data_IF_436937000651
#
_entry.id   IF_436937000651
#
_cell.length_a   1.000
_cell.length_b   1.000
_cell.length_c   1.000
_cell.angle_alpha   90.00
_cell.angle_beta   90.00
_cell.angle_gamma   90.00
#
_symmetry.space_group_name_H-M   'P 1'
#
loop_
_entity.id
_entity.type
_entity.pdbx_description
1 polymer ?
#
# COMPACT_ATOMS: atom_id res chain seq x y z
N UNK A 1 -47.79 -0.32 -11.00
CA UNK A 1 -46.81 1.10 -11.10
C UNK A 1 -45.84 0.91 -10.04
N UNK A 2 -44.27 -0.20 -10.69
CA UNK A 2 -43.29 -0.13 -10.33
C UNK A 2 -42.39 0.53 -10.49
N UNK A 3 -41.44 1.95 -9.93
CA UNK A 3 -40.54 3.12 -10.00
C UNK A 3 -39.51 1.77 -11.11
N UNK A 4 -38.76 2.52 -11.68
CA UNK A 4 -37.50 1.89 -12.48
C UNK A 4 -36.77 2.16 -11.61
N UNK A 5 -35.95 1.36 -11.06
CA UNK A 5 -34.58 1.39 -9.94
C UNK A 5 -33.56 2.29 -10.95
N UNK A 6 -33.97 3.49 -10.73
CA UNK A 6 -32.73 4.08 -11.00
C UNK A 6 -30.79 3.78 -10.76
N UNK A 7 -30.56 2.98 -11.83
CA UNK A 7 -29.07 2.78 -11.91
C UNK A 7 -28.56 3.74 -12.51
N UNK A 8 -27.74 4.37 -11.32
CA UNK A 8 -27.02 5.00 -11.11
C UNK A 8 -25.60 4.70 -11.91
N UNK A 9 -25.64 4.41 -13.11
CA UNK A 9 -25.22 4.45 -14.17
C UNK A 9 -23.71 5.77 -13.98
N UNK A 10 -22.96 5.67 -12.98
CA UNK A 10 -22.11 6.87 -13.25
C UNK A 10 -20.47 6.31 -13.83
N UNK A 11 -20.69 6.57 -14.92
CA UNK A 11 -19.06 6.63 -15.82
C UNK A 11 -18.30 5.45 -15.52
N UNK A 12 -18.42 4.26 -15.72
CA UNK A 12 -16.50 3.31 -15.66
C UNK A 12 -16.15 3.81 -17.14
N UNK A 13 -14.88 4.56 -16.98
CA UNK A 13 -13.86 5.46 -17.80
C UNK A 13 -13.17 4.47 -17.99
N UNK A 14 -12.44 3.08 -17.33
CA UNK A 14 -11.44 2.25 -17.69
C UNK A 14 -11.73 0.67 -17.68
N UNK A 15 -11.26 0.26 -18.56
CA UNK A 15 -11.27 -1.36 -19.21
C UNK A 15 -11.08 -2.24 -17.73
N UNK A 16 -10.06 -1.83 -16.79
CA UNK A 16 -9.97 -2.05 -15.23
C UNK A 16 -11.32 -1.75 -14.55
N UNK A 17 -12.19 -0.73 -14.65
CA UNK A 17 -12.89 -0.67 -13.86
C UNK A 17 -14.15 -1.57 -13.77
N UNK A 18 -14.53 -2.64 -15.00
CA UNK A 18 -15.36 -3.48 -15.50
C UNK A 18 -14.84 -4.50 -15.15
N UNK A 19 -13.90 -4.89 -15.07
CA UNK A 19 -13.46 -6.11 -14.36
C UNK A 19 -13.34 -6.28 -12.95
N UNK A 20 -13.29 -5.43 -12.16
CA UNK A 20 -13.28 -4.82 -10.80
C UNK A 20 -14.69 -5.09 -10.11
N UNK A 21 -15.46 -4.47 -10.81
CA UNK A 21 -17.07 -4.23 -10.43
C UNK A 21 -17.43 -5.95 -10.83
N UNK A 22 -17.06 -6.40 -12.22
CA UNK A 22 -17.34 -7.68 -12.66
C UNK A 22 -17.11 -8.94 -11.41
N UNK A 23 -15.89 -8.83 -10.35
CA UNK A 23 -15.30 -9.36 -9.87
C UNK A 23 -15.88 -9.14 -8.28
N UNK A 24 -16.07 -8.33 -8.05
CA UNK A 24 -16.65 -7.85 -6.75
C UNK A 24 -18.22 -7.95 -6.55
N UNK A 25 -19.01 -8.57 -7.82
CA UNK A 25 -20.12 -8.50 -8.05
C UNK A 25 -20.32 -9.78 -7.50
N UNK A 26 -19.67 -11.12 -7.33
CA UNK A 26 -19.55 -12.13 -6.94
C UNK A 26 -19.84 -12.11 -5.44
N UNK A 27 -19.95 -10.85 -4.58
CA UNK A 27 -19.62 -10.93 -3.51
C UNK A 27 -20.68 -10.10 -2.72
N UNK A 28 -22.04 -9.99 -3.41
CA UNK A 28 -23.32 -9.90 -2.62
C UNK A 28 -23.25 -8.85 -2.36
N UNK A 29 -24.10 -8.70 -1.39
CA UNK A 29 -23.77 -7.42 -0.34
C UNK A 29 -22.30 -6.68 0.07
N UNK A 30 -21.60 -7.33 0.35
CA UNK A 30 -20.47 -6.78 0.49
C UNK A 30 -19.49 -6.18 -1.08
N UNK A 31 -19.96 -6.47 -2.09
CA UNK A 31 -19.27 -5.87 -3.81
C UNK A 31 -18.85 -4.37 -3.75
N UNK A 32 -19.40 -3.54 -3.01
CA UNK A 32 -19.28 -2.23 -2.69
C UNK A 32 -17.76 -2.33 -2.23
N UNK A 33 -17.66 -2.83 -1.12
CA UNK A 33 -16.28 -2.65 -0.12
C UNK A 33 -15.03 -3.46 -0.95
N UNK A 34 -15.92 -4.51 -1.75
CA UNK A 34 -14.69 -5.74 -2.31
C UNK A 34 -13.75 -4.36 -3.46
N UNK A 35 -15.01 -4.04 -4.15
CA UNK A 35 -14.52 -2.77 -5.07
C UNK A 35 -13.64 -1.91 -5.08
N UNK A 36 -14.06 -1.15 -3.67
CA UNK A 36 -13.09 -0.35 -2.64
C UNK A 36 -11.77 -0.86 -2.48
N UNK A 37 -11.59 -1.99 -1.77
CA UNK A 37 -10.68 -2.66 -1.63
C UNK A 37 -9.54 -2.97 -2.65
N UNK A 38 -9.78 -3.65 -4.22
CA UNK A 38 -9.78 -4.09 -5.01
C UNK A 38 -9.01 -2.43 -5.84
N UNK A 39 -9.47 -1.56 -5.76
CA UNK A 39 -9.58 -0.28 -6.35
C UNK A 39 -8.06 0.28 -5.19
N UNK A 40 -7.97 0.41 -3.74
CA UNK A 40 -7.16 0.87 -2.82
C UNK A 40 -5.99 -0.13 -3.61
N UNK A 41 -5.62 -1.51 -3.61
CA UNK A 41 -5.04 -2.26 -3.71
C UNK A 41 -3.94 -2.24 -5.27
N UNK A 42 -4.68 -2.02 -5.93
CA UNK A 42 -4.03 -1.42 -7.46
C UNK A 42 -3.85 -0.19 -7.21
N UNK A 43 -3.95 0.97 -6.65
CA UNK A 43 -3.69 1.97 -6.55
C UNK A 43 -2.32 2.08 -5.16
N UNK A 44 -2.29 1.59 -4.21
CA UNK A 44 -1.22 0.88 -3.63
C UNK A 44 -0.34 0.70 -4.22
N UNK A 45 -0.16 -0.69 -5.55
CA UNK A 45 0.73 -1.12 -6.33
C UNK A 45 1.03 -0.33 -7.02
N UNK A 46 0.14 0.62 -7.79
CA UNK A 46 1.40 2.10 -8.41
C UNK A 46 2.06 2.70 -7.76
N UNK A 47 1.36 2.84 -6.13
CA UNK A 47 2.28 3.61 -5.98
C UNK A 47 3.45 3.19 -4.98
N UNK A 48 3.77 1.76 -5.08
CA UNK A 48 4.88 0.84 -4.30
C UNK A 48 6.02 1.43 -6.13
N UNK A 49 5.45 0.95 -7.15
CA UNK A 49 6.19 1.59 -8.35
C UNK A 49 6.89 2.69 -8.25
N UNK A 50 5.90 3.62 -7.95
CA UNK A 50 6.25 5.48 -7.70
C UNK A 50 7.59 5.35 -6.87
N UNK A 51 7.10 5.03 -5.71
CA UNK A 51 7.95 4.97 -4.63
C UNK A 51 9.29 4.35 -4.73
N UNK A 52 9.77 3.07 -5.35
CA UNK A 52 10.89 2.45 -5.84
C UNK A 52 11.24 3.24 -7.20
N UNK A 53 10.39 3.38 -8.20
CA UNK A 53 10.94 4.43 -9.19
C UNK A 53 11.77 5.70 -8.85
N UNK A 54 11.07 6.43 -8.19
CA UNK A 54 11.58 8.12 -7.17
C UNK A 54 13.00 7.65 -6.51
N UNK A 55 12.82 6.69 -5.72
CA UNK A 55 14.23 5.99 -4.55
C UNK A 55 15.44 6.18 -5.90
N UNK A 56 15.21 4.92 -7.00
CA UNK A 56 15.75 4.78 -7.86
C UNK A 56 16.62 6.49 -8.89
N UNK A 57 15.72 6.95 -9.21
CA UNK A 57 16.35 7.94 -9.72
C UNK A 57 16.89 9.32 -8.94
N UNK A 58 16.42 9.34 -7.47
CA UNK A 58 17.10 9.88 -6.64
C UNK A 58 18.52 9.83 -6.20
N UNK A 59 18.69 8.54 -6.16
CA UNK A 59 20.00 7.80 -5.60
C UNK A 59 20.73 7.94 -6.95
N UNK A 60 20.15 7.96 -8.12
CA UNK A 60 21.16 7.96 -9.42
C UNK A 60 21.98 9.31 -9.54
N UNK A 61 20.98 10.27 -9.00
CA UNK A 61 21.30 11.38 -9.62
C UNK A 61 21.06 12.20 -8.80
N UNK A 62 21.05 12.69 -7.67
CA UNK A 62 21.13 14.13 -6.90
C UNK A 62 21.59 13.46 -5.22
N UNK A 63 20.99 12.24 -4.63
CA UNK A 63 21.39 11.58 -3.48
C UNK A 63 21.97 10.00 -3.23
N UNK A 64 23.26 10.01 -4.16
CA UNK A 64 23.92 8.84 -4.20
C UNK A 64 24.10 8.10 -2.96
N UNK A 65 23.90 6.79 -2.81
CA UNK A 65 24.40 6.09 -1.61
C UNK A 65 25.92 5.74 -1.45
N UNK A 66 26.67 6.68 -1.51
CA UNK A 66 28.14 7.02 -1.36
C UNK A 66 28.79 8.10 -0.96
N UNK A 67 29.84 8.14 -0.17
CA UNK A 67 30.56 8.94 0.52
C UNK A 67 30.20 9.32 1.90
N UNK A 68 30.74 10.44 2.50
CA UNK A 68 30.96 10.82 3.88
C UNK A 68 29.46 11.02 4.20
N UNK A 69 28.16 11.38 3.43
CA UNK A 69 26.81 11.79 4.03
C UNK A 69 26.40 10.40 3.36
N UNK A 70 26.51 9.43 2.94
CA UNK A 70 25.74 8.02 2.77
C UNK A 70 24.34 8.15 3.44
N UNK A 71 24.55 8.27 4.86
CA UNK A 71 23.50 7.97 5.74
C UNK A 71 22.23 8.71 5.38
N UNK A 72 22.51 9.87 5.08
CA UNK A 72 21.70 11.14 5.52
C UNK A 72 21.26 11.08 3.55
N UNK A 73 21.88 10.97 2.62
CA UNK A 73 21.20 10.76 1.39
C UNK A 73 20.52 10.03 1.42
N UNK A 74 20.67 8.47 1.47
CA UNK A 74 19.84 7.48 1.48
C UNK A 74 18.53 7.58 2.52
N UNK A 75 18.65 8.19 3.74
CA UNK A 75 17.31 8.41 4.54
C UNK A 75 16.45 9.89 4.12
N UNK A 76 17.40 11.11 3.11
CA UNK A 76 16.56 12.23 2.05
C UNK A 76 15.64 11.42 1.23
N UNK A 77 16.49 10.45 -0.06
CA UNK A 77 16.28 10.16 -0.79
C UNK A 77 14.88 8.78 -0.64
N UNK A 78 15.11 7.73 0.59
CA UNK A 78 13.54 6.96 1.00
C UNK A 78 12.60 7.92 1.18
N UNK A 79 12.90 8.84 2.22
CA UNK A 79 11.77 9.77 2.53
C UNK A 79 11.00 10.92 1.73
N UNK A 80 11.97 10.97 1.16
CA UNK A 80 11.38 12.05 -0.28
C UNK A 80 10.42 10.60 -1.24
N UNK A 81 10.98 9.64 -1.64
CA UNK A 81 10.17 9.16 -2.54
C UNK A 81 8.83 7.96 -2.43
N UNK A 82 8.96 8.00 -0.37
CA UNK A 82 7.63 7.54 0.45
C UNK A 82 6.31 8.62 0.51
N UNK A 83 6.99 10.08 0.45
CA UNK A 83 6.30 11.38 0.32
C UNK A 83 5.24 11.07 -0.98
N UNK A 84 5.92 11.12 -1.70
CA UNK A 84 5.90 11.48 -2.77
C UNK A 84 4.63 10.22 -3.89
N UNK A 85 5.05 9.00 -3.53
CA UNK A 85 4.18 7.21 -3.52
C UNK A 85 3.15 7.72 -2.36
N UNK A 86 3.34 8.47 -1.15
CA UNK A 86 1.60 8.97 -0.31
C UNK A 86 0.69 9.63 -1.18
N UNK A 87 1.18 10.50 -1.26
CA UNK A 87 1.05 12.19 -2.35
C UNK A 87 0.18 11.09 -3.63
N UNK A 88 0.86 10.21 -4.19
CA UNK A 88 0.65 9.86 -5.43
C UNK A 88 -0.86 8.72 -5.25
N UNK A 89 -0.64 7.72 -4.38
CA UNK A 89 -1.78 7.20 -3.75
C UNK A 89 -2.88 7.83 -3.18
N UNK A 90 -2.74 9.02 -1.96
CA UNK A 90 -4.09 10.01 -2.05
C UNK A 90 -4.59 10.69 -3.27
N UNK A 91 -4.00 11.13 -4.03
CA UNK A 91 -4.72 11.11 -5.34
C UNK A 91 -5.31 10.78 -5.77
N UNK A 92 -5.51 9.53 -6.18
CA UNK A 92 -5.78 8.43 -6.61
C UNK A 92 -6.85 7.58 -6.11
N UNK A 93 -6.98 7.46 -4.64
CA UNK A 93 -7.34 7.15 -3.81
C UNK A 93 -9.30 7.99 -3.66
N UNK A 94 -8.63 9.49 -3.72
CA UNK A 94 -9.44 10.35 -3.37
C UNK A 94 -10.11 10.99 -5.00
N UNK A 95 -9.53 10.54 -5.95
CA UNK A 95 -10.51 10.83 -7.49
C UNK A 95 -10.92 9.46 -7.56
N UNK A 96 -10.49 8.14 -7.45
CA UNK A 96 -11.08 6.88 -8.08
C UNK A 96 -11.60 5.77 -7.33
N UNK A 97 -11.06 5.59 -5.74
CA UNK A 97 -11.34 4.61 -4.64
C UNK A 97 -12.36 5.24 -3.74
N UNK A 98 -12.06 6.81 -3.95
CA UNK A 98 -13.42 7.27 -2.52
C UNK A 98 -14.00 8.30 -3.40
N UNK A 99 -14.37 8.82 -4.90
CA UNK A 99 -15.17 9.95 -5.25
C UNK A 99 -16.10 10.61 -4.60
N UNK A 100 -16.45 9.95 -3.50
CA UNK A 100 -17.66 10.44 -2.88
C UNK A 100 -16.89 11.24 -2.08
N UNK A 101 -16.12 11.09 -1.25
CA UNK A 101 -15.70 11.67 -0.17
C UNK A 101 -15.14 13.19 -0.41
N UNK A 102 -15.45 13.64 -1.17
CA UNK A 102 -14.63 15.03 -1.90
C UNK A 102 -15.39 16.06 -1.41
N UNK A 103 -16.33 15.93 -0.52
CA UNK A 103 -16.93 17.08 0.38
C UNK A 103 -16.05 17.63 1.57
N UNK A 104 -15.24 16.45 1.77
CA UNK A 104 -14.31 16.98 2.94
C UNK A 104 -13.05 18.07 2.59
N UNK A 105 -12.30 18.40 3.42
CA UNK A 105 -10.89 19.24 3.42
C UNK A 105 -9.87 18.15 2.66
N UNK A 106 -9.47 18.85 2.05
CA UNK A 106 -8.45 18.33 1.32
C UNK A 106 -7.05 17.89 2.22
N UNK A 107 -6.80 19.16 3.15
CA UNK A 107 -5.81 18.99 4.04
C UNK A 107 -5.80 17.90 5.23
N UNK A 108 -7.19 17.88 5.36
CA UNK A 108 -7.71 16.89 6.66
C UNK A 108 -7.20 15.43 6.32
N UNK A 109 -7.90 15.29 5.15
CA UNK A 109 -7.67 13.74 4.26
C UNK A 109 -6.33 13.68 4.19
N UNK A 110 -5.59 14.34 3.55
CA UNK A 110 -3.84 13.62 3.44
C UNK A 110 -3.07 13.72 4.59
N UNK A 111 -3.38 14.83 5.16
CA UNK A 111 -2.75 14.52 7.14
C UNK A 111 -3.61 13.25 7.54
N UNK A 112 -4.64 12.82 7.09
CA UNK A 112 -4.71 11.41 7.78
C UNK A 112 -4.24 9.96 6.89
N UNK A 113 -4.29 10.22 6.26
CA UNK A 113 -4.11 9.55 5.15
C UNK A 113 -2.45 9.22 4.93
N UNK A 114 -1.63 10.56 5.37
CA UNK A 114 0.36 10.07 5.83
C UNK A 114 0.19 9.54 7.18
N UNK A 115 -0.77 9.40 8.16
CA UNK A 115 -0.63 9.40 9.55
C UNK A 115 -0.59 7.73 9.52
N UNK A 116 -1.75 7.37 8.56
CA UNK A 116 -1.83 5.97 8.40
C UNK A 116 -1.06 4.93 7.74
N UNK A 117 -0.21 5.61 6.56
CA UNK A 117 0.64 5.01 6.07
C UNK A 117 1.89 4.91 6.50
N UNK A 118 2.19 6.12 7.46
CA UNK A 118 3.58 6.03 8.29
C UNK A 118 3.27 5.12 9.56
N UNK A 119 2.26 5.21 10.66
CA UNK A 119 1.75 3.97 10.97
C UNK A 119 1.91 2.69 10.66
N UNK A 120 2.19 2.27 9.62
CA UNK A 120 1.77 1.20 8.81
C UNK A 120 3.38 0.85 8.53
N UNK A 121 4.03 1.91 7.82
CA UNK A 121 6.06 2.00 7.69
C UNK A 121 6.30 1.30 9.03
N UNK A 122 5.93 2.16 10.32
CA UNK A 122 6.76 1.95 11.63
C UNK A 122 6.13 0.49 12.12
N UNK A 123 5.07 0.27 12.01
CA UNK A 123 4.27 -1.46 12.29
C UNK A 123 5.47 -2.04 11.73
N UNK A 124 5.74 -2.62 10.17
CA UNK A 124 6.38 -3.01 9.22
C UNK A 124 7.57 -3.10 9.78
N UNK A 125 8.63 -2.76 10.25
CA UNK A 125 9.74 -2.19 10.71
C UNK A 125 9.67 -2.50 11.78
N UNK A 126 9.09 -2.71 12.84
CA UNK A 126 9.13 -3.48 14.00
C UNK A 126 8.70 -4.95 13.71
N UNK A 127 7.66 -5.21 13.13
CA UNK A 127 7.37 -6.41 12.70
C UNK A 127 8.16 -7.45 12.35
N UNK A 128 8.93 -6.55 10.75
CA UNK A 128 10.24 -7.38 10.42
C UNK A 128 11.64 -7.62 11.58
N UNK A 129 11.79 -7.05 12.38
CA UNK A 129 12.95 -6.61 12.99
C UNK A 129 12.70 -7.45 13.95
N UNK A 130 11.65 -8.04 14.36
CA UNK A 130 11.28 -9.31 15.24
C UNK A 130 11.13 -10.79 14.62
N UNK A 131 10.42 -10.71 13.35
CA UNK A 131 10.22 -11.83 12.80
C UNK A 131 11.05 -12.36 11.94
N UNK A 132 12.23 -12.02 11.79
CA UNK A 132 13.03 -11.98 10.10
C UNK A 132 13.86 -13.56 10.53
N UNK A 133 14.62 -13.92 11.66
CA UNK A 133 15.41 -14.96 12.25
C UNK A 133 14.29 -15.98 12.39
N UNK A 134 13.04 -16.07 13.18
CA UNK A 134 12.30 -17.74 13.37
C UNK A 134 11.82 -17.92 12.08
N UNK A 135 11.53 -16.62 11.15
CA UNK A 135 11.08 -17.06 9.62
C UNK A 135 11.74 -17.69 9.27
N UNK A 136 13.28 -17.21 8.51
CA UNK A 136 14.22 -17.78 8.32
C UNK A 136 14.92 -18.90 8.45
N UNK A 137 14.75 -19.42 9.75
CA UNK A 137 14.48 -20.87 10.14
C UNK A 137 13.79 -21.78 10.13
N UNK A 138 12.59 -21.12 9.79
CA UNK A 138 11.26 -21.85 9.56
C UNK A 138 11.12 -22.27 8.36
N UNK A 139 11.85 -21.11 6.98
CA UNK A 139 11.86 -21.58 5.99
C UNK A 139 13.03 -22.22 5.35
N UNK A 140 14.08 -22.17 6.29
CA UNK A 140 15.22 -23.39 6.06
C UNK A 140 14.85 -24.73 6.34
N UNK A 141 14.18 -25.12 7.35
CA UNK A 141 13.77 -26.22 7.87
C UNK A 141 12.53 -27.06 7.00
N UNK A 142 11.66 -26.11 6.75
CA UNK A 142 10.81 -26.27 5.54
C UNK A 142 10.82 -26.82 4.20
N UNK A 143 12.16 -26.12 3.79
CA UNK A 143 13.09 -26.58 2.18
C UNK A 143 13.79 -27.31 2.52
N UNK A 144 13.93 -28.19 3.64
CA UNK A 144 15.13 -28.81 4.11
C UNK A 144 16.38 -28.51 3.44
N UNK A 145 17.00 -26.97 3.82
CA UNK A 145 18.15 -26.54 3.39
C UNK A 145 19.21 -26.38 4.52
N UNK A 146 19.75 -27.36 4.88
CA UNK A 146 20.94 -27.46 6.24
C UNK A 146 22.11 -26.97 5.92
N UNK A 147 22.43 -26.40 4.16
CA UNK A 147 23.89 -25.71 3.66
C UNK A 147 23.70 -23.89 4.09
N UNK A 148 22.99 -23.76 4.23
CA UNK A 148 22.32 -21.96 3.97
C UNK A 148 23.06 -22.10 5.10
N UNK A 149 23.69 -20.52 4.90
CA UNK A 149 24.74 -19.89 5.62
C UNK A 149 23.83 -18.89 6.54
N UNK A 150 23.92 -18.18 7.54
CA UNK A 150 23.25 -17.57 8.65
C UNK A 150 22.74 -16.39 7.84
N UNK A 151 23.72 -15.64 6.96
CA UNK A 151 23.40 -14.75 6.27
C UNK A 151 21.76 -14.88 4.96
N UNK A 152 22.06 -15.42 4.26
CA UNK A 152 21.00 -16.38 3.64
C UNK A 152 19.64 -17.06 4.59
N UNK A 153 19.86 -17.23 5.32
CA UNK A 153 18.81 -17.49 6.53
C UNK A 153 18.01 -16.40 6.81
N UNK A 154 18.73 -15.23 7.28
CA UNK A 154 18.21 -14.05 7.42
C UNK A 154 17.70 -13.15 6.56
N UNK A 155 18.14 -13.15 5.14
CA UNK A 155 17.92 -12.64 4.20
C UNK A 155 16.33 -13.09 3.55
N UNK A 156 16.18 -14.47 3.79
CA UNK A 156 15.04 -15.39 3.33
C UNK A 156 14.22 -14.75 4.37
N UNK A 157 14.53 -14.80 5.48
CA UNK A 157 13.97 -14.25 6.71
C UNK A 157 13.52 -13.27 6.80
N UNK A 158 13.96 -12.12 6.30
CA UNK A 158 13.77 -10.75 6.43
C UNK A 158 12.54 -10.39 5.08
N UNK A 159 12.78 -11.24 3.77
CA UNK A 159 12.13 -10.99 2.69
C UNK A 159 10.50 -11.46 3.03
N UNK A 160 10.34 -13.34 3.83
CA UNK A 160 9.38 -13.34 4.06
C UNK A 160 8.44 -12.45 4.91
N UNK A 161 9.39 -12.04 6.02
CA UNK A 161 8.84 -10.49 7.06
C UNK A 161 8.35 -9.87 6.27
N UNK A 162 8.81 -9.33 5.23
CA UNK A 162 8.75 -7.83 4.49
C UNK A 162 6.87 -8.29 3.95
N UNK A 163 6.87 -9.24 3.31
CA UNK A 163 5.87 -9.61 2.59
C UNK A 163 4.78 -10.07 2.99
N UNK A 164 4.79 -10.24 4.43
CA UNK A 164 3.67 -10.51 5.64
C UNK A 164 2.94 -9.03 5.86
N UNK A 165 4.47 -8.60 6.26
CA UNK A 165 3.99 -6.97 6.79
C UNK A 165 3.47 -6.32 5.92
N UNK A 166 4.11 -6.14 4.33
CA UNK A 166 2.94 -5.73 3.38
C UNK A 166 1.51 -5.84 3.70
N UNK A 167 1.22 -7.28 3.46
CA UNK A 167 -0.07 -7.88 3.31
C UNK A 167 -0.89 -7.06 4.34
N UNK A 168 -0.12 -7.29 5.90
CA UNK A 168 -0.63 -6.47 6.89
C UNK A 168 -1.22 -5.22 6.68
N UNK A 169 -0.35 -4.71 6.69
CA UNK A 169 0.12 -3.24 5.99
C UNK A 169 -1.24 -2.60 5.18
N UNK A 170 -1.30 -3.48 4.01
CA UNK A 170 -2.23 -3.22 3.04
C UNK A 170 -3.85 -3.01 3.54
N UNK A 171 -4.02 -4.07 4.57
CA UNK A 171 -5.34 -4.13 5.04
C UNK A 171 -5.39 -3.00 5.83
N UNK A 172 -4.58 -3.24 6.55
CA UNK A 172 -4.32 -1.58 7.79
C UNK A 172 -4.44 -0.34 7.24
N UNK A 173 -4.21 0.10 6.17
CA UNK A 173 -4.38 1.12 5.18
C UNK A 173 -5.70 0.75 4.89
N UNK A 174 -6.34 -0.07 3.96
CA UNK A 174 -7.46 0.12 3.54
C UNK A 174 -8.36 0.25 4.57
N UNK A 175 -8.82 -0.60 5.56
CA UNK A 175 -9.94 -0.51 6.77
C UNK A 175 -10.04 1.24 7.19
N UNK A 176 -8.74 1.34 7.82
CA UNK A 176 -8.61 2.68 8.40
C UNK A 176 -8.62 4.08 7.72
N UNK A 177 -8.13 4.10 6.37
CA UNK A 177 -8.75 4.82 5.50
C UNK A 177 -10.11 4.73 5.48
N UNK A 178 -10.45 3.71 5.11
CA UNK A 178 -11.80 3.69 4.77
C UNK A 178 -13.11 3.87 6.31
N UNK A 179 -12.53 3.82 7.26
CA UNK A 179 -13.31 3.65 8.34
C UNK A 179 -12.92 5.08 8.98
N UNK A 180 -12.18 6.33 8.83
CA UNK A 180 -11.04 7.08 9.39
C UNK A 180 -10.99 8.24 8.36
N UNK A 181 -10.15 8.35 7.38
CA UNK A 181 -9.85 9.40 6.53
C UNK A 181 -11.28 9.69 5.25
N UNK A 182 -11.71 8.46 5.09
CA UNK A 182 -13.22 8.44 3.92
C UNK A 182 -14.57 8.02 4.36
N UNK A 183 -14.50 8.21 6.11
CA UNK A 183 -16.14 7.98 6.79
C UNK A 183 -17.05 8.63 7.04
N UNK A 184 -16.98 9.52 5.60
CA UNK A 184 -18.02 10.25 4.94
C UNK A 184 -18.84 9.15 3.94
N UNK A 185 -18.59 8.34 3.68
CA UNK A 185 -18.88 7.50 2.38
C UNK A 185 -19.90 6.50 3.23
N UNK A 186 -20.68 6.33 2.60
CA UNK A 186 -21.55 4.81 2.54
C UNK A 186 -21.55 3.68 2.04
#
# INVERSE_FOLDING_TARGET
MTEPIATSQAKTRFILDRLIIWFAAYFGSKSKEVERFLRFAIVGTIGAIVDFGVLNILQSTILPPSGPNEVLYVRLATGTSFTLAVINNFIWNRYWTYPDSRSRPILLQIVQFFIVNTTAVFFRLIFVGIVYAPLGELVQSVLGQNNWNEETVNQVGTNAGQAIASGIAMFWNFFVNRYWTYSDVE
#
